data_IF_850026180295
#
_entry.id   IF_850026180295
#
_cell.length_a   1.000
_cell.length_b   1.000
_cell.length_c   1.000
_cell.angle_alpha   90.00
_cell.angle_beta   90.00
_cell.angle_gamma   90.00
#
_symmetry.space_group_name_H-M   'P 1'
#
loop_
_entity.id
_entity.type
_entity.pdbx_description
1 polymer ?
#
# COMPACT_ATOMS: atom_id res chain seq x y z
N UNK A 1 -9.49 -12.23 7.06
CA UNK A 1 -8.22 -12.58 7.46
C UNK A 1 -7.52 -13.92 6.14
N UNK A 2 -8.26 -14.66 5.14
CA UNK A 2 -7.70 -15.40 4.04
C UNK A 2 -7.22 -14.42 3.58
N UNK A 3 -7.55 -13.64 2.75
CA UNK A 3 -7.01 -12.70 1.87
C UNK A 3 -5.79 -12.47 2.28
N UNK A 4 -5.74 -11.88 3.36
CA UNK A 4 -4.56 -10.72 4.08
C UNK A 4 -3.82 -11.86 3.81
N UNK A 5 -3.76 -13.10 4.33
CA UNK A 5 -2.70 -14.13 4.70
C UNK A 5 -2.19 -15.18 3.50
N UNK A 6 -3.29 -14.82 2.52
CA UNK A 6 -2.44 -15.44 1.14
C UNK A 6 -1.82 -14.01 0.34
N UNK A 7 -2.24 -13.30 0.27
CA UNK A 7 -1.32 -11.66 0.15
C UNK A 7 -0.17 -11.67 0.55
N UNK A 8 0.33 -11.96 1.67
CA UNK A 8 1.78 -11.83 2.42
C UNK A 8 2.27 -13.25 2.12
N UNK A 9 1.74 -14.19 2.10
CA UNK A 9 2.62 -15.44 1.78
C UNK A 9 2.82 -15.64 0.14
N UNK A 10 2.66 -14.85 -0.96
CA UNK A 10 2.70 -14.21 -2.36
C UNK A 10 3.66 -13.41 -2.27
N UNK A 11 3.50 -12.27 -1.17
CA UNK A 11 4.62 -11.15 -0.74
C UNK A 11 6.21 -11.72 -0.36
N UNK A 12 5.78 -12.66 0.69
CA UNK A 12 7.12 -13.01 1.26
C UNK A 12 7.89 -14.10 -0.27
N UNK A 13 7.22 -14.61 -0.52
CA UNK A 13 7.44 -15.48 -2.27
C UNK A 13 8.07 -14.01 -3.28
N UNK A 14 8.30 -13.12 -2.59
CA UNK A 14 8.34 -11.83 -4.22
C UNK A 14 7.32 -11.96 -5.25
N UNK A 15 6.11 -12.97 -5.23
CA UNK A 15 5.19 -12.55 -5.67
C UNK A 15 4.23 -11.45 -5.79
N UNK A 16 4.83 -10.02 -6.34
CA UNK A 16 3.87 -9.43 -5.89
C UNK A 16 3.04 -8.95 -6.80
N UNK A 17 2.65 -9.54 -8.18
CA UNK A 17 1.67 -9.57 -8.57
C UNK A 17 0.12 -10.41 -7.86
N UNK A 18 0.51 -11.64 -7.65
CA UNK A 18 -0.33 -12.15 -6.63
C UNK A 18 -0.67 -11.84 -5.19
N UNK A 19 -0.06 -11.29 -4.96
CA UNK A 19 0.07 -10.28 -3.39
C UNK A 19 -0.88 -9.30 -3.69
N UNK A 20 -0.47 -8.43 -4.68
CA UNK A 20 -1.81 -7.49 -5.42
C UNK A 20 -3.38 -8.40 -5.53
N UNK A 21 -3.44 -9.50 -6.21
CA UNK A 21 -4.40 -10.01 -6.60
C UNK A 21 -5.43 -10.28 -5.01
N UNK A 22 -4.44 -10.80 -4.20
CA UNK A 22 -5.18 -11.11 -3.48
C UNK A 22 -5.64 -10.09 -2.04
N UNK A 23 -4.84 -9.02 -2.29
CA UNK A 23 -5.21 -7.50 -1.10
C UNK A 23 -6.40 -6.73 -2.07
N UNK A 24 -6.49 -6.93 -3.51
CA UNK A 24 -7.55 -6.71 -4.03
C UNK A 24 -8.65 -7.42 -3.80
N UNK A 25 -9.03 -8.28 -3.88
CA UNK A 25 -10.51 -8.81 -3.74
C UNK A 25 -10.25 -9.05 -1.99
N UNK A 26 -9.78 -9.26 -0.86
CA UNK A 26 -9.88 -8.25 0.21
C UNK A 26 -10.52 -7.06 0.68
N UNK A 27 -9.93 -6.20 -0.26
CA UNK A 27 -10.06 -4.87 -0.10
C UNK A 27 -11.73 -4.92 -0.98
N UNK A 28 -11.86 -5.56 -2.05
CA UNK A 28 -13.75 -5.17 -2.33
C UNK A 28 -14.37 -5.73 -1.32
N UNK A 29 -14.71 -6.55 -0.34
CA UNK A 29 -15.25 -6.81 0.80
C UNK A 29 -15.22 -6.33 1.71
N UNK A 30 -13.75 -5.39 2.39
CA UNK A 30 -13.43 -4.56 3.46
C UNK A 30 -12.79 -3.37 2.51
N UNK A 31 -12.94 -2.31 2.00
CA UNK A 31 -12.60 -1.05 1.29
C UNK A 31 -11.83 -0.58 2.01
N UNK A 32 -11.78 0.10 3.22
CA UNK A 32 -11.75 0.65 4.56
C UNK A 32 -10.53 0.07 5.58
N UNK A 33 -10.14 -1.57 4.79
CA UNK A 33 -9.18 -2.02 5.53
C UNK A 33 -8.13 -1.86 5.43
N UNK A 34 -7.47 -0.86 6.34
CA UNK A 34 -6.05 -0.17 6.07
C UNK A 34 -4.78 -1.07 6.31
N UNK A 35 -5.12 -2.73 7.03
CA UNK A 35 -4.04 -3.01 6.49
C UNK A 35 -3.90 -3.49 5.30
N UNK A 36 -4.96 -4.49 4.44
CA UNK A 36 -5.11 -4.23 3.12
C UNK A 36 -4.47 -3.13 2.44
N UNK A 37 -4.76 -2.32 2.74
CA UNK A 37 -4.43 -0.71 1.70
C UNK A 37 -2.75 -0.84 2.01
N UNK A 38 -2.54 -1.01 3.14
CA UNK A 38 -1.17 -0.78 3.21
C UNK A 38 0.20 -2.15 2.99
N UNK A 39 -0.46 -3.47 2.97
CA UNK A 39 0.17 -4.67 2.34
C UNK A 39 0.18 -3.98 0.77
N UNK A 40 -0.82 -3.88 0.04
CA UNK A 40 -1.09 -3.81 -1.55
C UNK A 40 -0.42 -2.69 -1.94
N UNK A 41 -0.08 -1.00 -0.91
CA UNK A 41 1.03 -0.35 -1.45
C UNK A 41 2.31 -0.99 -1.40
N UNK A 42 2.61 -1.69 -0.37
CA UNK A 42 4.01 -2.09 -0.63
C UNK A 42 4.54 -3.10 -1.64
N UNK A 43 3.46 -3.81 -2.22
CA UNK A 43 3.43 -4.80 -2.88
C UNK A 43 3.46 -3.74 -4.04
N UNK A 44 2.68 -2.87 -4.54
CA UNK A 44 2.70 -1.69 -6.00
C UNK A 44 4.28 -1.27 -5.72
N UNK A 45 4.57 -0.53 -4.26
CA UNK A 45 6.21 -0.17 -4.65
C UNK A 45 7.23 -1.12 -4.67
N UNK A 46 7.34 -2.74 -4.60
CA UNK A 46 8.33 -3.60 -5.48
C UNK A 46 8.11 -3.55 -6.39
N UNK A 47 7.32 -2.83 -7.38
CA UNK A 47 6.88 -3.20 -8.52
C UNK A 47 6.97 -2.16 -9.49
N UNK A 48 7.48 -0.72 -8.55
CA UNK A 48 7.75 0.25 -9.15
C UNK A 48 6.29 1.22 -9.72
N UNK A 49 5.27 0.64 -9.43
CA UNK A 49 4.20 1.25 -9.55
C UNK A 49 3.55 2.13 -8.64
N UNK A 50 4.51 3.13 -8.33
CA UNK A 50 4.09 4.13 -7.63
C UNK A 50 2.89 5.08 -6.96
N UNK A 51 2.07 5.51 -7.99
CA UNK A 51 0.69 5.81 -8.81
C UNK A 51 -0.20 5.25 -8.03
N UNK A 52 0.23 3.74 -7.91
CA UNK A 52 -1.10 3.15 -7.07
C UNK A 52 -0.66 3.08 -5.95
N UNK A 53 0.51 2.74 -5.23
CA UNK A 53 0.79 2.68 -3.69
C UNK A 53 0.38 4.10 -3.39
N UNK A 54 0.81 5.30 -3.92
CA UNK A 54 0.29 6.53 -3.81
C UNK A 54 -1.58 6.72 -3.05
N UNK A 55 -1.67 6.28 -4.03
CA UNK A 55 -3.69 6.38 -4.04
C UNK A 55 -4.57 5.47 -2.73
N UNK A 56 -3.51 4.21 -2.78
CA UNK A 56 -3.78 2.90 -1.17
C UNK A 56 -3.23 4.05 -0.03
N UNK A 57 -2.09 4.19 -0.55
CA UNK A 57 -1.53 5.32 1.19
C UNK A 57 -2.17 6.16 1.34
N UNK A 58 -3.31 7.05 0.62
CA UNK A 58 -4.25 8.23 1.12
C UNK A 58 -5.75 7.64 1.53
N UNK A 59 -6.23 6.56 0.84
CA UNK A 59 -7.04 5.88 1.37
C UNK A 59 -6.83 5.58 2.86
N UNK A 60 -5.92 5.03 2.80
CA UNK A 60 -5.26 4.32 4.47
C UNK A 60 -5.14 5.53 5.29
N UNK A 61 -4.25 6.71 5.32
CA UNK A 61 -4.46 7.83 5.75
C UNK A 61 -5.49 8.57 6.30
N UNK A 62 -6.75 8.45 5.18
CA UNK A 62 -7.83 9.02 5.74
C UNK A 62 -8.48 8.55 6.88
N UNK A 63 -8.13 6.93 6.89
CA UNK A 63 -8.85 6.22 7.90
C UNK A 63 -8.43 5.60 8.90
N UNK A 64 -7.17 6.30 9.36
CA UNK A 64 -5.68 5.96 10.12
C UNK A 64 -5.31 7.02 9.58
N UNK A 65 -5.07 8.29 10.16
CA UNK A 65 -4.41 9.33 10.11
C UNK A 65 -2.99 9.30 10.47
N UNK A 66 -2.72 8.26 11.59
CA UNK A 66 -1.76 7.94 12.57
C UNK A 66 -0.46 7.11 11.90
N UNK A 67 -1.52 6.49 10.83
CA UNK A 67 -0.70 5.38 10.42
C UNK A 67 0.46 5.59 9.65
N UNK A 68 1.69 5.51 10.13
CA UNK A 68 3.13 5.47 10.76
C UNK A 68 3.63 4.51 9.26
N UNK A 69 3.18 3.39 8.58
CA UNK A 69 3.75 2.48 7.59
C UNK A 69 2.63 3.13 6.82
N UNK A 70 1.46 3.66 6.54
CA UNK A 70 0.88 4.09 5.42
C UNK A 70 1.78 6.04 5.19
N UNK A 71 2.27 6.52 6.21
CA UNK A 71 2.86 7.95 6.14
C UNK A 71 4.13 7.51 5.47
N UNK A 72 4.87 6.66 5.73
CA UNK A 72 5.99 6.19 5.06
C UNK A 72 6.53 5.58 3.61
N UNK A 73 4.66 5.06 3.20
CA UNK A 73 4.98 4.69 2.24
C UNK A 73 4.17 5.33 1.19
N UNK A 74 3.66 6.19 1.56
CA UNK A 74 3.11 7.42 0.55
C UNK A 74 4.28 8.19 0.48
N UNK A 75 5.55 8.73 1.75
CA UNK A 75 7.01 9.74 0.72
C UNK A 75 7.67 8.71 0.07
N UNK A 76 7.66 7.24 0.70
CA UNK A 76 8.46 6.38 -0.58
C UNK A 76 7.38 6.58 -1.98
N UNK A 77 6.65 6.80 -2.57
CA UNK A 77 5.21 6.46 -3.38
C UNK A 77 5.94 8.16 -3.89
N UNK A 78 5.91 9.54 -3.26
CA UNK A 78 6.01 10.51 -3.91
C UNK A 78 7.68 10.42 -4.03
N UNK A 79 8.40 10.15 -3.60
CA UNK A 79 9.56 9.73 -3.78
C UNK A 79 9.96 9.30 -5.24
N UNK A 80 9.39 8.24 -5.85
CA UNK A 80 9.29 7.49 -6.66
C UNK A 80 8.82 8.29 -7.73
N UNK A 81 7.73 9.22 -7.85
CA UNK A 81 7.11 9.89 -8.95
C UNK A 81 8.10 11.15 -8.63
N UNK A 82 9.07 11.31 -7.97
CA UNK A 82 9.56 12.46 -8.12
C UNK A 82 8.70 14.23 -7.43
N UNK A 83 7.81 13.69 -6.74
CA UNK A 83 7.62 14.73 -6.05
C UNK A 83 8.22 14.89 -4.59
N UNK A 84 9.31 15.90 -4.53
CA UNK A 84 9.96 16.20 -3.26
C UNK A 84 9.68 16.29 -2.58
N UNK A 85 8.88 17.60 -2.83
CA UNK A 85 8.30 18.21 -2.15
C UNK A 85 7.26 18.42 -1.10
N UNK A 86 6.08 16.94 -2.01
CA UNK A 86 5.40 16.73 -0.83
C UNK A 86 6.08 15.69 0.19
N UNK A 87 6.72 14.60 -0.52
CA UNK A 87 7.44 13.41 0.61
C UNK A 87 8.37 14.20 1.25
N UNK A 88 8.45 15.42 1.52
CA UNK A 88 8.92 15.80 2.75
C UNK A 88 8.29 16.37 3.97
N UNK A 89 7.02 16.85 3.80
CA UNK A 89 5.72 16.77 4.67
C UNK A 89 5.16 15.92 4.63
N UNK A 90 5.59 14.76 4.49
CA UNK A 90 4.65 13.11 5.12
C UNK A 90 4.72 12.68 6.46
N UNK A 91 5.43 13.52 7.07
CA UNK A 91 5.49 12.84 8.77
C UNK A 91 5.02 14.43 9.84
#
# INVERSE_FOLDING_TARGET
DDFRRRGNDYFASNNYIAAIYEYTNGIKLEPQNVTLLNNRAEAYLRLDQFYNALKDTYIALTHDPNNLKAAYRKGKALCGLKYYKDASNTL
#
